data_IF_897314070274
#
_entry.id   IF_897314070274
#
_cell.length_a   1.000
_cell.length_b   1.000
_cell.length_c   1.000
_cell.angle_alpha   90.00
_cell.angle_beta   90.00
_cell.angle_gamma   90.00
#
_symmetry.space_group_name_H-M   'P 1'
#
loop_
_entity.id
_entity.type
_entity.pdbx_description
1 polymer ?
#
# COMPACT_ATOMS: atom_id res chain seq x y z
N UNK A 1 8.96 12.93 4.49
CA UNK A 1 8.64 11.82 2.78
C UNK A 1 7.23 11.21 3.10
N UNK A 2 6.22 11.16 2.69
CA UNK A 2 4.80 10.02 2.76
C UNK A 2 5.33 8.86 1.79
N UNK A 3 4.62 7.92 2.35
CA UNK A 3 4.55 6.36 1.57
C UNK A 3 3.81 7.07 0.50
N UNK A 4 4.08 6.13 -0.60
CA UNK A 4 3.24 6.23 -1.46
C UNK A 4 1.60 5.49 -0.99
N UNK A 5 1.48 4.54 -0.32
CA UNK A 5 0.36 4.36 0.59
C UNK A 5 -0.68 5.25 0.98
N UNK A 6 0.06 5.82 1.67
CA UNK A 6 -0.32 7.20 2.43
C UNK A 6 -0.45 8.63 1.82
N UNK A 7 0.21 8.68 0.49
CA UNK A 7 -0.08 9.47 -0.26
C UNK A 7 -1.11 9.17 -1.10
N UNK A 8 -1.35 8.21 -1.52
CA UNK A 8 -2.97 7.58 -2.63
C UNK A 8 -3.98 7.88 -1.37
N UNK A 9 -4.07 7.23 -0.09
CA UNK A 9 -5.29 6.98 0.88
C UNK A 9 -5.34 8.47 1.12
N UNK A 10 -4.99 9.38 1.25
CA UNK A 10 -4.88 11.02 1.60
C UNK A 10 -5.47 11.65 0.27
N UNK A 11 -4.87 11.08 -1.43
CA UNK A 11 -5.51 11.83 -2.42
C UNK A 11 -6.84 11.68 -2.99
N UNK A 12 -7.36 10.07 -1.93
CA UNK A 12 -8.42 9.62 -2.19
C UNK A 12 -9.42 9.86 -0.80
N UNK A 13 -9.09 10.45 -0.37
CA UNK A 13 -9.75 11.21 0.95
C UNK A 13 -10.18 10.02 1.96
N UNK A 14 -9.25 8.77 1.99
CA UNK A 14 -9.61 8.01 3.02
C UNK A 14 -8.84 7.96 4.51
N UNK A 15 -9.79 7.31 5.05
CA UNK A 15 -8.99 7.31 6.77
C UNK A 15 -8.74 5.88 6.81
N UNK A 16 -7.58 5.56 7.80
CA UNK A 16 -7.18 4.59 7.78
C UNK A 16 -8.01 3.56 8.10
N UNK A 17 -9.26 3.62 8.41
CA UNK A 17 -10.46 2.78 8.83
C UNK A 17 -11.28 2.05 8.06
N UNK A 18 -11.50 3.31 6.99
CA UNK A 18 -11.59 2.75 5.69
C UNK A 18 -10.78 2.07 4.62
N UNK A 19 -9.72 2.09 4.54
CA UNK A 19 -8.57 1.32 3.97
C UNK A 19 -8.80 0.35 4.56
N UNK A 20 -8.74 -0.60 6.34
CA UNK A 20 -8.95 -1.19 6.82
C UNK A 20 -9.72 -1.93 6.39
N UNK A 21 -11.22 -1.48 6.41
CA UNK A 21 -12.56 -2.13 5.97
C UNK A 21 -12.23 -2.97 4.36
N UNK A 22 -11.46 -1.97 3.18
CA UNK A 22 -11.56 -2.52 2.04
C UNK A 22 -10.44 -3.61 2.06
N UNK A 23 -9.28 -3.63 2.90
CA UNK A 23 -8.17 -4.34 2.55
C UNK A 23 -8.12 -5.56 3.66
N UNK A 24 -8.84 -5.65 4.60
CA UNK A 24 -8.81 -6.44 5.96
C UNK A 24 -7.71 -6.57 6.49
N UNK A 25 -7.08 -5.65 6.36
CA UNK A 25 -5.44 -5.33 7.46
C UNK A 25 -6.13 -4.38 8.45
N UNK A 26 -5.60 -4.34 9.65
CA UNK A 26 -5.95 -3.66 10.43
C UNK A 26 -5.70 -2.24 11.05
N UNK A 27 -6.31 -1.32 11.12
CA UNK A 27 -5.27 -0.09 10.99
C UNK A 27 -4.19 0.18 11.63
N UNK A 28 -3.54 -0.44 13.10
CA UNK A 28 -2.13 -0.49 13.38
C UNK A 28 -1.15 -1.34 12.56
N UNK A 29 -1.57 -2.10 11.43
CA UNK A 29 -1.06 -2.48 10.89
C UNK A 29 -0.73 -1.80 9.61
N UNK A 30 -1.52 -0.84 9.18
CA UNK A 30 -1.53 0.08 7.87
C UNK A 30 -0.92 1.02 8.53
N UNK A 31 -1.09 2.04 9.92
CA UNK A 31 -0.01 2.94 10.19
C UNK A 31 1.46 2.31 10.53
N UNK A 32 1.37 1.03 10.97
CA UNK A 32 3.03 1.15 10.90
C UNK A 32 3.65 1.01 9.32
N UNK A 33 2.58 0.40 8.21
CA UNK A 33 3.36 0.35 6.79
C UNK A 33 3.54 2.15 6.38
N UNK A 34 2.37 2.76 6.98
CA UNK A 34 2.58 4.08 6.29
C UNK A 34 3.75 5.31 7.03
N UNK A 35 4.10 4.46 8.72
CA UNK A 35 5.14 4.98 8.70
C UNK A 35 6.44 4.55 9.23
N UNK A 36 6.46 3.93 8.20
CA UNK A 36 7.64 2.83 7.47
C UNK A 36 8.58 1.58 8.54
N UNK A 37 7.87 1.76 9.81
CA UNK A 37 7.91 0.61 10.75
C UNK A 37 8.10 -0.87 10.58
N UNK A 38 6.94 -1.19 9.32
CA UNK A 38 6.58 -2.70 8.87
C UNK A 38 6.24 -2.23 7.24
N UNK A 39 7.25 -3.46 6.72
CA UNK A 39 7.01 -3.70 5.49
C UNK A 39 5.95 -5.23 5.46
N UNK A 40 5.02 -4.93 4.43
CA UNK A 40 3.92 -5.91 3.70
C UNK A 40 4.48 -6.90 3.00
N UNK A 41 4.63 -7.73 3.24
CA UNK A 41 5.25 -9.19 2.36
C UNK A 41 4.39 -8.82 0.64
N UNK A 42 5.69 -9.77 0.08
CA UNK A 42 4.95 -9.38 -1.42
C UNK A 42 3.42 -9.40 -2.21
N UNK A 43 3.29 -10.95 -1.45
CA UNK A 43 1.62 -11.29 -1.58
C UNK A 43 0.61 -10.25 -1.11
N UNK A 44 1.32 -9.83 0.15
CA UNK A 44 0.05 -8.79 0.21
C UNK A 44 -0.17 -7.73 -0.07
N UNK A 45 0.94 -7.24 -0.85
CA UNK A 45 0.90 -6.17 -1.32
C UNK A 45 0.53 -6.44 -2.74
N UNK A 46 0.18 -7.25 -3.41
CA UNK A 46 -0.66 -7.84 -4.44
C UNK A 46 -2.05 -7.85 -3.88
N UNK A 47 -2.40 -8.81 -2.61
CA UNK A 47 -3.71 -8.67 -2.22
C UNK A 47 -4.16 -7.28 -1.97
N UNK A 48 -3.58 -6.10 -1.55
CA UNK A 48 -4.30 -5.26 -0.74
C UNK A 48 -4.09 -4.31 -2.34
N UNK A 49 -3.24 -4.45 -3.67
CA UNK A 49 -3.40 -3.74 -4.72
C UNK A 49 -5.02 -4.05 -5.36
N UNK A 50 -5.07 -5.15 -5.51
CA UNK A 50 -6.08 -6.05 -6.12
C UNK A 50 -7.32 -5.66 -5.32
N UNK A 51 -7.43 -5.37 -4.03
CA UNK A 51 -8.62 -5.26 -3.36
C UNK A 51 -8.93 -3.96 -3.41
N UNK A 52 -8.02 -2.62 -3.92
CA UNK A 52 -8.44 -1.10 -4.34
C UNK A 52 -8.21 -0.99 -5.56
N UNK A 53 -8.38 -2.36 -6.49
CA UNK A 53 -8.56 -1.41 -7.54
C UNK A 53 -7.33 -0.72 -8.75
N UNK A 54 -6.06 -0.65 -7.62
CA UNK A 54 -5.39 -0.26 -8.11
C UNK A 54 -3.77 -1.40 -8.66
N UNK A 55 -2.74 -0.52 -9.53
CA UNK A 55 -1.15 -1.17 -9.48
C UNK A 55 -0.67 -0.96 -8.10
N UNK A 56 0.11 -2.38 -7.96
CA UNK A 56 1.58 -2.47 -6.64
C UNK A 56 2.34 -0.56 -6.92
N UNK A 57 2.46 -0.70 -8.00
CA UNK A 57 3.30 0.89 -7.99
C UNK A 57 2.77 1.72 -7.51
N UNK A 58 1.61 1.83 -7.48
CA UNK A 58 0.49 3.04 -7.03
C UNK A 58 0.61 3.49 -5.51
N UNK A 59 0.35 1.93 -4.97
CA UNK A 59 0.71 1.75 -3.36
C UNK A 59 2.09 1.69 -2.94
N UNK A 60 3.09 1.11 -3.41
CA UNK A 60 4.84 0.50 -2.89
C UNK A 60 5.52 0.99 -4.00
N UNK A 61 6.63 1.39 -3.25
CA UNK A 61 8.19 1.64 -4.57
C UNK A 61 7.87 -0.10 -4.92
N UNK A 62 8.27 -0.53 -6.31
CA UNK A 62 9.00 -1.06 -6.84
C UNK A 62 10.39 -0.84 -7.95
N UNK A 63 10.97 -1.90 -7.54
CA UNK A 63 12.41 -1.86 -8.47
C UNK A 63 11.64 -1.93 -9.72
N UNK A 64 12.24 -1.07 -11.20
CA UNK A 64 12.08 -1.80 -12.46
C UNK A 64 12.80 -2.80 -12.37
N UNK A 65 12.44 -3.87 -12.92
CA UNK A 65 12.84 -5.08 -13.84
C UNK A 65 13.94 -4.28 -15.04
N UNK A 66 15.26 -4.80 -14.66
CA UNK A 66 16.57 -4.48 -15.66
C UNK A 66 16.02 -5.89 -16.57
N UNK A 67 15.65 -5.11 -17.58
CA UNK A 67 15.49 -6.80 -18.59
C UNK A 67 16.78 -6.53 -19.32
N UNK A 68 17.40 -7.73 -19.01
CA UNK A 68 18.85 -7.35 -20.19
C UNK A 68 18.03 -8.13 -21.99
N UNK A 69 18.19 -7.34 -22.35
CA UNK A 69 18.06 -7.28 -23.17
C UNK A 69 18.85 -8.62 -24.46
#
# INVERSE_FOLDING_TARGET
>A
MLTKLRAWRTAQGYTLAEVAGLTGLSEAMLSRVETRQRNLAPRQRVVMARRLGVQVAELFEVEPLEVSA
#
